data_IF_477257454140
#
_entry.id   IF_477257454140
#
_cell.length_a   1.000
_cell.length_b   1.000
_cell.length_c   1.000
_cell.angle_alpha   90.00
_cell.angle_beta   90.00
_cell.angle_gamma   90.00
#
_symmetry.space_group_name_H-M   'P 1'
#
loop_
_entity.id
_entity.type
_entity.pdbx_description
1 polymer ?
#
# COMPACT_ATOMS: atom_id res chain seq x y z
N UNK A 1 -2.02 -19.18 -18.65
CA UNK A 1 -1.58 -19.95 -17.68
C UNK A 1 -2.91 -18.94 -16.78
N UNK A 2 -3.82 -19.84 -16.46
CA UNK A 2 -5.48 -18.96 -15.43
C UNK A 2 -4.83 -18.00 -14.19
N UNK A 3 -4.16 -18.98 -13.60
CA UNK A 3 -3.42 -18.77 -12.23
C UNK A 3 -2.94 -17.69 -11.97
N UNK A 4 -1.62 -17.89 -12.94
CA UNK A 4 -0.42 -16.60 -12.96
C UNK A 4 -1.25 -14.82 -13.50
N UNK A 5 -2.34 -15.12 -14.29
CA UNK A 5 -3.54 -13.93 -14.31
C UNK A 5 -3.64 -13.79 -13.74
N UNK A 6 -4.88 -14.36 -12.73
CA UNK A 6 -5.60 -13.63 -11.49
C UNK A 6 -4.44 -13.39 -11.04
N UNK A 7 -3.49 -13.64 -10.47
CA UNK A 7 -2.31 -13.42 -9.26
C UNK A 7 -2.22 -11.94 -9.74
N UNK A 8 -1.65 -11.61 -10.95
CA UNK A 8 -1.15 -10.70 -11.41
C UNK A 8 -2.03 -9.56 -11.33
N UNK A 9 -3.31 -9.88 -12.04
CA UNK A 9 -4.63 -9.26 -12.13
C UNK A 9 -5.09 -8.23 -10.49
N UNK A 10 -4.66 -9.36 -9.57
CA UNK A 10 -5.00 -8.73 -8.28
C UNK A 10 -3.63 -7.84 -7.85
N UNK A 11 -2.90 -7.58 -8.07
CA UNK A 11 -2.01 -7.11 -7.83
C UNK A 11 -2.00 -5.63 -8.46
N UNK A 12 -3.03 -5.05 -9.02
CA UNK A 12 -3.80 -3.49 -9.68
C UNK A 12 -2.42 -3.43 -10.38
N UNK A 13 -1.65 -3.44 -11.28
CA UNK A 13 -0.35 -3.22 -11.96
C UNK A 13 0.13 -3.07 -11.62
N UNK A 14 0.88 -3.37 -10.33
CA UNK A 14 2.44 -3.29 -9.51
C UNK A 14 2.84 -4.82 -9.82
N UNK A 15 2.55 -5.85 -10.80
CA UNK A 15 2.86 -6.53 -11.77
C UNK A 15 2.46 -6.45 -13.00
N UNK A 16 3.54 -6.73 -13.80
CA UNK A 16 3.50 -7.19 -15.22
C UNK A 16 3.75 -8.38 -15.73
N UNK A 17 2.74 -9.30 -16.08
CA UNK A 17 2.32 -10.89 -16.77
C UNK A 17 3.55 -10.48 -18.17
N UNK A 18 4.59 -10.44 -18.70
CA UNK A 18 5.42 -10.73 -19.69
C UNK A 18 5.40 -12.05 -20.18
N UNK A 19 4.96 -12.65 -21.17
CA UNK A 19 4.56 -14.23 -21.74
C UNK A 19 5.18 -14.30 -22.93
N UNK A 20 6.50 -15.01 -22.68
CA UNK A 20 7.47 -15.26 -23.77
C UNK A 20 7.27 -16.55 -24.28
N UNK A 21 7.18 -16.70 -25.74
CA UNK A 21 7.06 -18.53 -26.75
C UNK A 21 8.14 -18.72 -26.55
N UNK A 22 8.94 -19.92 -26.41
CA UNK A 22 10.25 -20.21 -26.08
C UNK A 22 10.56 -20.75 -27.25
N UNK A 23 8.82 -21.08 -28.20
CA UNK A 23 9.51 -21.97 -30.06
C UNK A 23 9.69 -20.99 -30.59
N UNK A 24 9.52 -19.38 -30.13
CA UNK A 24 9.71 -18.23 -31.04
C UNK A 24 11.12 -17.77 -30.97
N UNK A 25 11.11 -17.50 -29.58
CA UNK A 25 12.04 -16.87 -29.17
C UNK A 25 13.62 -17.65 -28.11
N UNK A 26 14.11 -18.47 -29.05
CA UNK A 26 14.87 -19.38 -28.57
C UNK A 26 16.33 -18.88 -28.12
N UNK A 27 16.66 -17.56 -29.09
CA UNK A 27 17.79 -16.67 -28.36
C UNK A 27 17.43 -16.69 -26.78
N UNK A 28 16.29 -15.63 -26.44
CA UNK A 28 16.25 -15.50 -25.29
C UNK A 28 16.30 -16.60 -24.42
N UNK A 29 15.58 -18.13 -25.00
CA UNK A 29 15.67 -18.79 -23.50
C UNK A 29 16.93 -19.73 -23.45
N UNK A 30 18.21 -19.66 -24.81
CA UNK A 30 19.02 -19.62 -24.48
C UNK A 30 19.97 -18.70 -23.49
N UNK A 31 19.58 -17.58 -23.40
CA UNK A 31 20.38 -16.49 -22.70
C UNK A 31 20.28 -16.86 -21.04
N UNK A 32 18.75 -17.22 -20.90
CA UNK A 32 18.63 -16.89 -19.20
C UNK A 32 18.64 -18.28 -19.14
N UNK A 33 19.35 -19.30 -19.88
CA UNK A 33 19.54 -21.10 -19.28
C UNK A 33 18.43 -21.56 -19.23
N UNK A 34 17.14 -21.24 -19.52
CA UNK A 34 15.59 -22.15 -19.62
C UNK A 34 16.40 -23.50 -20.01
N UNK A 35 16.09 -24.52 -18.98
CA UNK A 35 16.00 -25.87 -18.99
C UNK A 35 14.47 -26.72 -19.53
N UNK A 36 13.60 -26.66 -18.98
CA UNK A 36 12.28 -26.54 -18.42
C UNK A 36 11.10 -25.69 -18.35
N UNK A 37 10.13 -26.14 -19.37
CA UNK A 37 9.07 -25.14 -19.31
C UNK A 37 7.44 -25.85 -18.61
N UNK A 38 6.80 -25.38 -18.18
CA UNK A 38 6.83 -23.62 -17.59
C UNK A 38 8.24 -23.63 -16.84
N UNK A 39 8.85 -21.95 -17.04
CA UNK A 39 9.40 -21.59 -16.13
C UNK A 39 9.23 -20.09 -15.97
N UNK A 40 9.21 -19.49 -15.11
CA UNK A 40 8.56 -17.76 -14.55
C UNK A 40 10.11 -17.27 -13.74
N UNK A 41 10.40 -16.49 -14.50
CA UNK A 41 11.20 -15.56 -13.54
C UNK A 41 10.74 -14.12 -13.30
N UNK A 42 11.01 -14.00 -12.22
CA UNK A 42 10.69 -12.15 -11.55
C UNK A 42 11.75 -11.26 -11.52
N UNK A 43 11.46 -10.33 -12.76
CA UNK A 43 11.92 -9.50 -12.48
C UNK A 43 11.99 -7.62 -12.08
N UNK A 44 12.90 -7.41 -11.06
CA UNK A 44 12.80 -6.03 -10.63
C UNK A 44 13.93 -5.47 -11.04
N UNK A 45 13.84 -4.42 -11.79
CA UNK A 45 14.89 -2.93 -11.69
C UNK A 45 15.34 -3.67 -12.83
N UNK A 46 14.60 -4.40 -13.44
CA UNK A 46 15.79 -4.62 -14.77
C UNK A 46 17.02 -5.84 -14.84
N UNK A 47 16.67 -6.57 -13.63
CA UNK A 47 17.66 -7.76 -12.66
C UNK A 47 16.31 -8.82 -12.63
N UNK A 48 17.27 -10.07 -13.20
CA UNK A 48 16.56 -11.89 -12.06
C UNK A 48 16.45 -11.64 -10.76
N UNK A 49 15.69 -11.52 -10.06
CA UNK A 49 15.56 -11.15 -8.45
C UNK A 49 15.12 -12.76 -7.95
N UNK A 50 14.22 -13.32 -8.68
CA UNK A 50 13.44 -14.80 -8.10
C UNK A 50 13.19 -15.43 -9.53
N UNK A 51 12.67 -16.86 -9.47
CA UNK A 51 12.15 -17.54 -9.89
C UNK A 51 12.00 -18.79 -10.19
N UNK A 52 10.88 -19.35 -10.43
CA UNK A 52 10.48 -21.18 -10.48
C UNK A 52 10.43 -21.66 -11.26
N UNK A 53 10.83 -22.79 -11.46
CA UNK A 53 10.37 -23.54 -12.75
C UNK A 53 9.04 -25.01 -12.23
N UNK A 54 8.43 -25.19 -13.53
CA UNK A 54 7.23 -25.80 -13.51
C UNK A 54 6.09 -25.57 -12.89
N UNK A 55 4.90 -25.65 -12.85
CA UNK A 55 4.22 -25.47 -12.14
C UNK A 55 3.78 -25.12 -10.62
N UNK A 56 3.75 -24.34 -9.61
CA UNK A 56 3.80 -24.14 -8.40
C UNK A 56 2.40 -24.05 -7.85
N UNK A 57 1.48 -24.24 -6.70
CA UNK A 57 0.33 -23.86 -5.97
C UNK A 57 0.60 -22.43 -5.51
N UNK A 58 -0.67 -22.07 -5.76
CA UNK A 58 -0.63 -20.57 -5.65
C UNK A 58 -0.56 -19.82 -4.40
N UNK A 59 -0.48 -20.56 -2.99
CA UNK A 59 0.16 -20.16 -2.14
C UNK A 59 2.00 -19.80 -2.23
N UNK A 60 2.57 -20.48 -2.77
CA UNK A 60 4.15 -20.68 -3.14
C UNK A 60 4.67 -19.47 -3.91
N UNK A 61 3.44 -19.32 -4.98
CA UNK A 61 3.62 -17.91 -5.70
C UNK A 61 3.69 -17.06 -5.38
N UNK A 62 2.38 -16.62 -4.66
CA UNK A 62 2.32 -15.67 -3.35
C UNK A 62 3.24 -15.57 -2.36
N UNK A 63 3.99 -16.35 -2.04
CA UNK A 63 4.99 -15.89 -0.70
C UNK A 63 6.32 -15.50 -1.83
N UNK A 64 6.56 -16.06 -2.48
CA UNK A 64 7.79 -15.47 -3.76
C UNK A 64 7.16 -14.31 -3.82
N UNK A 65 6.15 -13.50 -4.40
CA UNK A 65 5.81 -12.11 -4.98
C UNK A 65 6.07 -11.28 -3.79
N UNK A 66 4.86 -11.60 -2.32
CA UNK A 66 5.55 -11.04 -1.37
C UNK A 66 6.42 -10.68 -0.28
N UNK A 67 7.68 -11.38 -1.05
CA UNK A 67 9.11 -11.10 -0.89
C UNK A 67 9.84 -9.76 -1.50
N UNK A 68 9.14 -9.69 -2.61
CA UNK A 68 9.63 -8.86 -3.91
C UNK A 68 8.77 -7.13 -4.50
N UNK A 69 7.64 -8.10 -3.77
CA UNK A 69 6.46 -6.83 -4.48
C UNK A 69 5.51 -6.35 -2.77
N UNK A 70 5.35 -5.28 -2.99
CA UNK A 70 4.69 -4.81 -2.14
C UNK A 70 3.18 -4.76 -2.82
N UNK A 71 2.50 -5.36 -1.62
CA UNK A 71 0.98 -5.81 -2.23
C UNK A 71 0.58 -4.35 -2.23
N UNK A 72 -0.70 -3.87 -3.14
CA UNK A 72 -0.87 -2.14 -2.82
C UNK A 72 -2.38 -2.63 -1.91
N UNK A 73 -2.55 -1.71 -0.91
CA UNK A 73 -3.45 -2.02 -0.28
C UNK A 73 -5.29 -2.02 -1.05
N UNK A 74 -5.48 -3.21 -0.71
CA UNK A 74 -6.85 -3.70 -1.26
C UNK A 74 -7.78 -2.39 -1.74
N UNK A 75 -8.52 -2.18 -3.00
CA UNK A 75 -9.58 -1.38 -3.46
C UNK A 75 -10.57 -1.54 -2.93
N UNK A 76 -11.06 -1.19 -2.31
CA UNK A 76 -12.35 -1.14 -1.68
C UNK A 76 -12.16 -1.00 0.09
N UNK A 77 -11.16 -0.57 0.90
CA UNK A 77 -11.04 0.06 2.10
C UNK A 77 -11.51 1.38 2.05
N UNK A 78 -12.67 1.98 2.43
CA UNK A 78 -13.00 3.42 2.78
C UNK A 78 -11.62 4.32 2.97
N UNK A 79 -10.99 5.21 2.53
CA UNK A 79 -9.63 5.67 2.25
C UNK A 79 -9.74 6.29 3.85
N UNK A 80 -10.13 6.54 4.95
CA UNK A 80 -10.24 6.87 6.40
C UNK A 80 -9.40 5.19 6.71
N UNK A 81 -9.98 4.31 6.85
CA UNK A 81 -9.41 3.27 7.16
C UNK A 81 -8.12 2.55 6.25
N UNK A 82 -7.80 3.38 5.21
CA UNK A 82 -6.63 3.03 4.65
C UNK A 82 -5.73 4.01 5.18
N UNK A 83 -6.40 5.47 6.04
CA UNK A 83 -5.58 6.38 6.39
C UNK A 83 -5.03 5.81 7.78
N UNK A 84 -5.91 4.90 8.48
CA UNK A 84 -5.58 4.41 10.04
C UNK A 84 -4.29 3.12 9.92
N UNK A 85 -4.74 2.32 9.16
CA UNK A 85 -3.89 1.09 9.09
C UNK A 85 -2.30 1.98 8.56
N UNK A 86 -2.18 2.36 7.96
CA UNK A 86 -1.05 3.48 7.66
C UNK A 86 -0.40 4.22 8.97
N UNK A 87 -1.13 4.74 9.25
CA UNK A 87 -1.08 5.11 10.71
C UNK A 87 -0.88 3.97 11.99
N UNK A 88 -1.39 2.90 12.13
CA UNK A 88 -1.17 1.91 13.39
C UNK A 88 0.41 1.09 12.26
N UNK A 89 0.67 1.42 10.82
CA UNK A 89 2.31 0.80 10.97
C UNK A 89 3.36 1.87 11.02
N UNK A 90 3.19 3.19 12.27
CA UNK A 90 3.71 3.94 11.54
C UNK A 90 4.03 4.66 10.81
N UNK A 91 3.73 4.74 9.48
CA UNK A 91 3.62 5.82 8.20
C UNK A 91 2.75 6.68 7.86
N UNK A 92 3.27 7.98 8.82
CA UNK A 92 2.05 8.80 9.00
C UNK A 92 2.62 9.54 7.58
N UNK A 93 3.79 10.12 7.29
CA UNK A 93 3.53 10.94 6.38
C UNK A 93 2.88 10.15 5.26
N UNK A 94 3.05 9.01 4.76
CA UNK A 94 1.31 8.50 3.90
C UNK A 94 0.56 8.34 4.14
N UNK A 95 -0.22 8.48 5.27
CA UNK A 95 -1.43 8.50 5.64
C UNK A 95 -2.15 9.97 5.79
N UNK A 96 -1.11 11.01 5.88
CA UNK A 96 -1.23 12.59 6.62
C UNK A 96 -1.64 12.63 4.70
N UNK A 97 -0.99 12.26 3.88
CA UNK A 97 -1.12 12.39 2.20
C UNK A 97 -2.60 12.08 1.94
N UNK A 98 -2.67 10.69 2.11
CA UNK A 98 -4.01 10.31 1.65
C UNK A 98 -4.86 10.89 2.63
N UNK A 99 -4.95 11.03 3.92
CA UNK A 99 -6.19 12.30 4.74
C UNK A 99 -5.93 13.69 4.00
N UNK A 100 -5.21 14.43 3.26
CA UNK A 100 -4.85 15.28 2.56
C UNK A 100 -5.95 15.37 1.18
N UNK A 101 -6.04 14.22 0.32
CA UNK A 101 -6.35 13.39 -0.48
C UNK A 101 -8.03 13.51 0.00
N UNK A 102 -8.22 13.36 0.97
CA UNK A 102 -9.92 12.20 1.52
C UNK A 102 -10.33 13.95 1.72
N UNK A 103 -9.66 14.46 2.66
CA UNK A 103 -10.37 16.10 3.53
C UNK A 103 -10.37 16.64 2.07
N UNK A 104 -9.77 17.01 0.97
CA UNK A 104 -10.43 17.95 -0.04
C UNK A 104 -10.48 19.42 0.14
N UNK A 105 -11.01 20.30 -0.43
CA UNK A 105 -11.86 21.71 -0.02
C UNK A 105 -12.81 21.71 0.66
N UNK A 106 -13.83 20.76 1.08
CA UNK A 106 -15.26 20.69 1.69
C UNK A 106 -15.49 19.37 2.56
N UNK A 107 -14.15 18.61 3.25
CA UNK A 107 -14.74 17.72 4.03
C UNK A 107 -14.57 18.21 5.55
N UNK A 108 -15.99 17.70 5.69
CA UNK A 108 -16.53 17.94 7.32
C UNK A 108 -16.31 16.44 7.93
N UNK A 109 -15.83 15.72 7.71
CA UNK A 109 -15.56 14.29 8.50
C UNK A 109 -15.07 14.28 9.72
N UNK A 110 -15.51 14.67 10.76
CA UNK A 110 -14.66 14.90 12.10
C UNK A 110 -13.86 13.67 12.79
N UNK A 111 -13.95 12.28 11.88
CA UNK A 111 -12.75 11.01 11.76
C UNK A 111 -11.70 11.31 11.25
N UNK A 112 -12.28 12.16 10.02
CA UNK A 112 -10.49 12.27 9.11
C UNK A 112 -9.67 13.49 9.86
N UNK A 113 -10.21 14.48 10.10
CA UNK A 113 -9.75 15.78 10.69
C UNK A 113 -8.97 15.33 11.80
N UNK A 114 -9.54 14.57 13.01
CA UNK A 114 -8.86 14.18 13.83
C UNK A 114 -7.71 13.26 13.66
N UNK A 115 -8.03 12.31 12.86
CA UNK A 115 -6.73 11.07 12.27
C UNK A 115 -5.54 12.19 11.62
N UNK A 116 -6.02 13.42 10.93
CA UNK A 116 -5.17 14.03 10.01
C UNK A 116 -4.37 15.01 11.14
N UNK A 117 -5.04 15.29 12.46
CA UNK A 117 -4.14 15.96 13.12
C UNK A 117 -3.08 15.18 14.42
N UNK A 118 -3.95 13.66 14.25
CA UNK A 118 -2.53 13.12 14.91
C UNK A 118 -1.74 12.40 14.17
N UNK A 119 -1.94 12.39 13.00
CA UNK A 119 -0.58 12.04 11.95
C UNK A 119 0.62 13.44 11.42
N UNK A 120 -0.09 14.76 12.33
CA UNK A 120 0.64 15.88 12.33
C UNK A 120 1.53 16.26 13.69
N UNK A 121 0.79 15.52 14.63
CA UNK A 121 1.26 15.60 16.07
C UNK A 121 2.61 14.29 16.26
N UNK A 122 2.48 13.21 15.52
CA UNK A 122 3.64 12.52 15.42
C UNK A 122 4.59 12.75 14.46
N UNK A 123 4.48 14.22 13.69
CA UNK A 123 5.51 14.39 12.65
C UNK A 123 6.35 15.68 13.64
N UNK A 124 5.64 16.15 14.41
CA UNK A 124 6.49 17.37 15.24
C UNK A 124 5.37 18.53 14.66
N UNK A 125 4.80 18.74 13.86
CA UNK A 125 4.02 19.58 13.52
C UNK A 125 3.14 19.98 14.38
N UNK A 126 3.38 20.76 15.54
CA UNK A 126 1.55 20.71 17.02
C UNK A 126 1.06 21.66 16.68
N UNK A 127 1.39 22.61 16.14
CA UNK A 127 0.76 23.84 15.57
C UNK A 127 -0.47 23.74 14.73
N UNK A 128 -0.28 23.05 13.68
CA UNK A 128 -0.78 22.26 12.62
C UNK A 128 -1.97 21.64 13.62
N UNK A 129 -1.10 20.62 13.85
CA UNK A 129 -2.32 19.54 14.51
C UNK A 129 -3.51 20.41 15.00
N UNK A 130 -3.12 21.17 16.19
CA UNK A 130 -4.00 22.07 16.98
C UNK A 130 -5.12 22.96 16.59
N UNK A 131 -4.77 23.85 15.26
CA UNK A 131 -5.77 24.23 14.16
C UNK A 131 -6.26 23.24 13.94
N UNK A 132 -6.24 22.17 13.20
CA UNK A 132 -7.02 21.24 13.01
C UNK A 132 -7.95 20.81 13.21
N UNK A 133 -7.44 20.53 14.99
CA UNK A 133 -8.51 19.86 15.96
C UNK A 133 -9.52 20.57 16.17
N UNK A 134 -9.01 22.49 16.41
CA UNK A 134 -10.30 23.37 16.97
C UNK A 134 -11.50 24.03 15.51
N UNK A 135 -10.60 23.69 14.65
CA UNK A 135 -11.39 23.71 12.98
C UNK A 135 -12.80 22.17 13.39
N UNK A 136 -12.40 21.30 14.06
CA UNK A 136 -13.49 20.04 14.17
C UNK A 136 -14.71 20.45 14.84
N UNK A 137 -15.66 20.87 14.12
CA UNK A 137 -17.33 21.15 14.50
C UNK A 137 -17.64 19.87 14.48
N UNK A 138 -18.01 19.15 15.86
CA UNK A 138 -19.53 18.20 15.37
C UNK A 138 -18.81 17.27 16.89
N UNK A 139 -20.32 17.51 17.84
CA UNK A 139 -20.15 16.52 18.48
C UNK A 139 -19.78 15.14 18.73
N UNK A 140 -20.18 14.49 17.29
CA UNK A 140 -20.23 13.00 17.76
C UNK A 140 -18.84 12.48 17.52
N UNK A 141 -17.63 13.08 17.72
CA UNK A 141 -16.14 12.23 18.39
C UNK A 141 -15.29 13.05 19.19
N UNK A 142 -16.30 13.63 20.11
CA UNK A 142 -16.31 14.31 21.26
C UNK A 142 -14.71 13.26 22.55
N UNK A 143 -15.08 12.17 22.42
CA UNK A 143 -13.63 11.20 23.09
C UNK A 143 -12.29 11.42 22.16
N UNK A 144 -12.50 10.84 20.98
CA UNK A 144 -11.51 10.99 20.19
C UNK A 144 -10.64 12.01 19.95
N UNK A 145 -11.70 13.48 20.05
CA UNK A 145 -11.03 14.87 19.76
C UNK A 145 -10.37 15.12 21.38
N UNK A 146 -10.96 14.87 22.42
CA UNK A 146 -10.58 14.93 23.45
C UNK A 146 -9.06 14.33 23.90
N UNK A 147 -9.01 13.13 23.67
CA UNK A 147 -7.79 12.18 22.68
C UNK A 147 -6.97 12.84 22.42
N UNK A 148 -6.87 12.95 20.87
CA UNK A 148 -6.37 13.62 19.93
C UNK A 148 -5.09 14.85 20.92
N UNK A 149 -6.55 16.29 21.24
CA UNK A 149 -6.06 17.21 22.25
C UNK A 149 -4.66 16.90 23.05
N UNK A 150 -5.13 16.32 23.97
CA UNK A 150 -4.57 15.52 25.55
C UNK A 150 -3.16 15.10 24.89
N UNK A 151 -2.91 14.42 23.48
CA UNK A 151 -1.74 13.61 22.68
C UNK A 151 -0.89 14.76 22.46
N UNK A 152 -1.50 16.03 21.97
CA UNK A 152 -0.88 17.49 21.76
C UNK A 152 -0.38 17.85 22.53
N UNK A 153 -1.07 17.96 23.98
CA UNK A 153 -0.38 18.58 25.51
C UNK A 153 0.91 17.69 25.98
N UNK A 154 0.95 16.46 25.69
CA UNK A 154 1.62 15.96 25.98
C UNK A 154 2.85 15.90 25.55
N UNK A 155 2.79 15.98 24.13
CA UNK A 155 4.17 16.40 23.42
C UNK A 155 4.48 17.27 22.84
N UNK A 156 3.72 18.84 23.63
CA UNK A 156 4.39 20.13 23.68
C UNK A 156 5.40 20.69 25.01
#
# INVERSE_FOLDING_TARGET
MPLLQQITESYQGELLLAKVNCDIEQDIVARFGIRSLPTVVLFKDGQPVDGFAGAQPESEIRKILDQHVVMPPPPAADPLKQAQALFAESRFAEAEAQLKVLLGEDNTNGAALILYARCLAERGELSEAKAVLDAVTGDAHKAELAGAKAQLTFLA
#
